data_IF_579795251199
#
_entry.id   IF_579795251199
#
_cell.length_a   1.000
_cell.length_b   1.000
_cell.length_c   1.000
_cell.angle_alpha   90.00
_cell.angle_beta   90.00
_cell.angle_gamma   90.00
#
_symmetry.space_group_name_H-M   'P 1'
#
loop_
_entity.id
_entity.type
_entity.pdbx_description
1 polymer ?
#
# COMPACT_ATOMS: atom_id res chain seq x y z
N UNK A 1 -8.26 -23.01 22.80
CA UNK A 1 -6.43 -22.03 22.25
C UNK A 1 -6.08 -22.08 24.28
N UNK A 2 -6.83 -22.24 25.16
CA UNK A 2 -6.22 -22.07 26.60
C UNK A 2 -5.42 -23.50 27.05
N UNK A 3 -5.93 -24.29 26.64
CA UNK A 3 -5.46 -25.65 26.50
C UNK A 3 -3.80 -26.02 26.25
N UNK A 4 -3.50 -25.30 25.79
CA UNK A 4 -2.15 -25.37 25.07
C UNK A 4 -1.18 -24.49 26.16
N UNK A 5 -1.56 -23.58 26.76
CA UNK A 5 -0.90 -22.79 27.76
C UNK A 5 -0.41 -23.43 28.80
N UNK A 6 -1.49 -24.51 29.77
CA UNK A 6 -1.22 -25.25 30.59
C UNK A 6 0.07 -26.14 30.45
N UNK A 7 0.39 -27.14 29.69
CA UNK A 7 1.00 -28.13 29.69
C UNK A 7 2.71 -27.56 29.59
N UNK A 8 3.03 -26.37 29.24
CA UNK A 8 4.41 -26.00 29.35
C UNK A 8 4.82 -25.74 30.22
N UNK A 9 4.29 -26.00 31.77
CA UNK A 9 4.76 -25.16 32.78
C UNK A 9 5.11 -23.37 33.22
N UNK A 10 4.85 -22.76 32.38
CA UNK A 10 5.25 -21.23 31.99
C UNK A 10 4.10 -20.35 32.99
N UNK A 11 4.94 -20.06 34.40
CA UNK A 11 4.42 -19.29 35.18
C UNK A 11 3.87 -17.80 33.85
N UNK A 12 3.09 -17.09 34.35
CA UNK A 12 2.49 -15.82 33.54
C UNK A 12 4.08 -15.29 34.40
N UNK A 13 5.16 -14.50 33.68
CA UNK A 13 5.76 -13.34 33.91
C UNK A 13 5.08 -12.02 33.77
N UNK A 14 4.80 -11.61 35.28
CA UNK A 14 4.23 -10.32 35.37
C UNK A 14 4.98 -9.41 35.48
N UNK A 15 5.76 -8.94 34.59
CA UNK A 15 6.61 -7.88 34.29
C UNK A 15 6.47 -6.51 34.50
N UNK A 16 6.06 -6.23 35.84
CA UNK A 16 6.19 -4.70 36.51
C UNK A 16 7.02 -4.22 36.29
N UNK A 17 6.52 -2.99 35.35
CA UNK A 17 7.79 -2.24 34.76
C UNK A 17 7.86 -1.06 36.10
N UNK A 18 6.80 -0.65 36.91
CA UNK A 18 6.70 0.04 37.75
C UNK A 18 7.78 -0.34 38.88
N UNK A 19 7.90 -1.61 39.45
CA UNK A 19 8.95 -1.76 40.25
C UNK A 19 10.36 -1.64 39.72
N UNK A 20 10.74 -2.62 38.53
CA UNK A 20 11.86 -2.03 38.03
C UNK A 20 12.09 -0.83 37.71
N UNK A 21 11.63 0.20 37.34
CA UNK A 21 11.55 1.69 36.99
C UNK A 21 12.09 2.46 38.72
N UNK A 22 11.31 1.86 39.80
CA UNK A 22 11.62 2.37 41.08
C UNK A 22 13.10 1.36 41.84
N UNK A 23 13.79 0.55 41.38
CA UNK A 23 14.66 -0.11 41.63
C UNK A 23 15.94 0.51 41.10
N UNK A 24 15.82 1.21 39.67
CA UNK A 24 16.70 1.82 38.88
C UNK A 24 16.86 3.45 39.62
N UNK A 25 15.80 3.78 40.15
CA UNK A 25 15.57 5.06 40.58
C UNK A 25 16.60 4.98 42.15
N UNK A 26 16.29 3.88 42.70
CA UNK A 26 16.99 3.79 43.78
C UNK A 26 18.66 3.94 43.86
N UNK A 27 19.10 3.29 42.67
CA UNK A 27 20.14 3.11 42.31
C UNK A 27 21.17 4.17 41.82
N UNK A 28 20.63 5.40 41.43
CA UNK A 28 20.83 6.18 40.82
C UNK A 28 21.17 7.05 42.35
N UNK A 29 20.72 7.26 43.14
CA UNK A 29 20.59 8.46 44.18
C UNK A 29 22.38 8.31 44.55
N UNK A 30 22.73 6.80 44.37
CA UNK A 30 24.06 6.41 45.35
C UNK A 30 25.35 6.70 43.93
N UNK A 31 25.19 7.47 43.35
CA UNK A 31 26.74 8.21 42.62
C UNK A 31 26.28 9.60 42.47
N UNK A 32 27.09 10.33 42.74
CA UNK A 32 27.63 11.36 42.51
C UNK A 32 28.25 11.84 41.45
N UNK A 33 27.17 11.95 40.35
CA UNK A 33 28.51 13.02 39.23
C UNK A 33 28.03 11.82 37.31
N UNK A 34 26.67 10.83 37.66
CA UNK A 34 26.57 10.96 36.55
C UNK A 34 25.47 11.82 35.81
N UNK A 35 26.12 12.34 34.56
CA UNK A 35 25.33 13.66 33.56
C UNK A 35 24.19 12.98 33.12
N UNK A 36 23.00 12.47 33.60
CA UNK A 36 21.89 11.98 33.65
C UNK A 36 20.77 12.56 32.19
N UNK A 37 21.01 13.80 32.50
CA UNK A 37 19.75 14.71 31.65
C UNK A 37 20.30 14.69 30.38
N UNK A 38 21.70 14.47 30.21
CA UNK A 38 22.22 14.65 28.71
C UNK A 38 22.08 13.27 28.18
N UNK A 39 21.62 11.78 28.64
CA UNK A 39 21.89 11.15 27.90
C UNK A 39 20.54 10.34 28.38
N UNK A 40 19.57 10.65 29.36
CA UNK A 40 17.68 10.37 28.95
C UNK A 40 17.37 11.37 28.01
N UNK A 41 17.74 12.62 27.60
CA UNK A 41 16.80 13.53 26.28
C UNK A 41 17.51 12.43 25.08
N UNK A 42 18.67 12.16 24.98
CA UNK A 42 19.07 11.26 23.91
C UNK A 42 18.80 9.76 23.48
N UNK A 43 17.59 9.18 24.60
CA UNK A 43 17.42 7.92 24.65
C UNK A 43 16.06 8.41 24.00
N UNK A 44 14.86 9.49 24.65
CA UNK A 44 14.20 9.94 24.19
C UNK A 44 13.98 10.47 22.99
N UNK A 45 14.56 10.91 22.29
CA UNK A 45 14.75 11.22 21.13
C UNK A 45 15.24 10.07 19.91
N UNK A 46 16.09 9.40 20.39
CA UNK A 46 16.15 8.19 19.52
C UNK A 46 15.30 7.22 19.29
N UNK A 47 14.09 7.05 20.68
CA UNK A 47 12.78 6.15 21.08
C UNK A 47 12.09 7.18 20.02
N UNK A 48 11.87 8.28 19.96
CA UNK A 48 10.91 9.44 19.02
C UNK A 48 10.96 8.78 17.59
N UNK A 49 12.22 9.47 16.99
CA UNK A 49 12.73 8.87 15.92
C UNK A 49 12.52 7.35 15.25
N UNK A 50 13.13 6.95 16.31
CA UNK A 50 12.43 4.86 15.70
C UNK A 50 11.11 4.82 15.60
N UNK A 51 10.08 5.46 16.78
CA UNK A 51 8.66 5.38 16.43
C UNK A 51 8.49 5.56 15.19
N UNK A 52 8.72 7.08 14.80
CA UNK A 52 8.40 7.67 13.53
C UNK A 52 9.13 7.24 12.66
N UNK A 53 9.76 6.25 12.42
CA UNK A 53 10.42 5.63 11.09
C UNK A 53 9.46 4.18 11.30
N UNK A 54 9.15 3.95 12.45
CA UNK A 54 8.16 2.47 12.26
C UNK A 54 6.78 2.82 12.04
N UNK A 55 6.18 4.03 12.30
CA UNK A 55 4.68 4.69 11.65
C UNK A 55 4.61 4.83 10.47
N UNK A 56 5.59 5.87 9.75
CA UNK A 56 5.62 6.00 8.68
C UNK A 56 6.00 4.67 7.31
N UNK A 57 6.92 3.56 8.19
CA UNK A 57 6.74 2.29 7.42
C UNK A 57 5.14 1.39 7.34
N UNK A 58 4.76 1.33 8.57
CA UNK A 58 3.77 0.99 8.41
C UNK A 58 2.72 1.90 7.47
N UNK A 59 2.79 3.27 7.29
CA UNK A 59 1.78 3.90 6.78
C UNK A 59 2.18 3.51 4.96
N UNK A 60 3.31 3.09 4.81
CA UNK A 60 3.84 3.04 3.30
C UNK A 60 3.48 1.92 2.93
N UNK A 61 3.53 0.66 3.74
CA UNK A 61 2.85 -0.92 3.90
C UNK A 61 1.29 -1.01 3.47
N UNK A 62 1.14 -0.23 4.52
CA UNK A 62 -0.69 0.09 4.39
C UNK A 62 -1.30 0.34 3.07
N UNK A 63 -0.58 1.75 2.57
CA UNK A 63 -0.40 2.55 1.40
C UNK A 63 -0.36 1.27 0.05
N UNK A 64 1.12 0.69 0.32
CA UNK A 64 1.21 -0.47 -0.93
C UNK A 64 -0.33 -1.43 -0.87
N UNK A 65 -0.28 -1.62 0.61
CA UNK A 65 -1.67 -2.99 0.57
C UNK A 65 -2.81 -2.61 -0.24
N UNK A 66 -2.73 -1.05 -0.12
CA UNK A 66 -4.35 -0.48 -0.59
C UNK A 66 -4.24 -0.49 -1.93
N UNK A 67 -3.21 0.09 -2.20
CA UNK A 67 -2.70 -0.21 -3.91
C UNK A 67 -2.95 -1.47 -4.87
N UNK A 68 -2.27 -2.36 -3.58
CA UNK A 68 -2.56 -3.77 -4.19
C UNK A 68 -3.85 -4.59 -4.47
N UNK A 69 -4.67 -3.85 -3.08
CA UNK A 69 -5.95 -4.50 -3.26
C UNK A 69 -7.03 -3.86 -4.56
N UNK A 70 -6.73 -2.33 -4.51
CA UNK A 70 -7.59 -2.10 -5.52
C UNK A 70 -6.98 -2.38 -6.85
N UNK A 71 -5.55 -2.45 -7.40
CA UNK A 71 -5.57 -2.76 -8.51
C UNK A 71 -5.94 -4.65 -8.76
N UNK A 72 -5.83 -5.39 -7.75
CA UNK A 72 -6.64 -6.80 -7.55
C UNK A 72 -7.99 -6.46 -7.59
N UNK A 73 -8.80 -5.60 -6.80
CA UNK A 73 -10.22 -5.60 -6.94
C UNK A 73 -10.80 -5.23 -8.66
N UNK A 74 -9.58 -4.53 -9.49
CA UNK A 74 -9.88 -4.14 -10.65
C UNK A 74 -9.66 -4.60 -12.11
N UNK A 75 -8.86 -5.96 -11.63
CA UNK A 75 -8.52 -7.11 -12.46
C UNK A 75 -9.95 -8.26 -12.51
N UNK A 76 -10.82 -7.98 -11.35
CA UNK A 76 -11.50 -9.40 -11.45
C UNK A 76 -12.84 -8.58 -12.78
N UNK A 77 -13.08 -7.16 -12.43
CA UNK A 77 -13.97 -6.40 -13.01
C UNK A 77 -14.00 -6.61 -14.28
N UNK A 78 -12.27 -6.58 -15.28
CA UNK A 78 -11.65 -6.98 -16.66
C UNK A 78 -12.69 -8.49 -16.49
N UNK A 79 -12.26 -9.53 -15.86
CA UNK A 79 -12.53 -10.92 -16.05
C UNK A 79 -13.86 -11.34 -16.06
N UNK A 80 -14.87 -10.12 -15.39
CA UNK A 80 -16.61 -10.21 -15.60
C UNK A 80 -16.72 -9.47 -16.74
N UNK A 81 -16.30 -8.58 -17.31
CA UNK A 81 -16.63 -7.74 -18.86
C UNK A 81 -16.24 -9.05 -19.83
N UNK A 82 -15.23 -9.72 -19.85
CA UNK A 82 -14.95 -10.71 -20.57
C UNK A 82 -15.56 -11.92 -20.78
N UNK A 83 -16.58 -12.25 -19.75
CA UNK A 83 -16.87 -13.93 -19.51
C UNK A 83 -18.03 -14.25 -20.17
N UNK A 84 -18.93 -13.77 -21.04
CA UNK A 84 -20.25 -14.62 -21.28
C UNK A 84 -20.37 -13.80 -22.73
N UNK A 85 -20.37 -14.58 -23.94
CA UNK A 85 -19.96 -14.24 -25.63
C UNK A 85 -21.10 -13.37 -26.35
N UNK A 86 -20.98 -11.98 -26.90
CA UNK A 86 -21.78 -11.96 -27.68
C UNK A 86 -20.86 -10.81 -28.71
N UNK A 87 -20.95 -9.97 -29.88
CA UNK A 87 -19.64 -9.29 -30.70
C UNK A 87 -19.23 -8.27 -30.18
N UNK A 88 -19.97 -7.33 -29.18
CA UNK A 88 -19.74 -6.41 -28.95
C UNK A 88 -17.81 -6.57 -27.80
N UNK A 89 -18.51 -7.71 -26.92
CA UNK A 89 -16.81 -8.48 -26.26
C UNK A 89 -15.70 -8.52 -27.08
N UNK A 90 -15.91 -9.06 -28.34
CA UNK A 90 -14.49 -9.09 -29.06
C UNK A 90 -13.99 -8.00 -29.35
N UNK A 91 -14.73 -6.37 -29.29
CA UNK A 91 -14.29 -5.43 -29.67
C UNK A 91 -13.73 -4.64 -28.77
N UNK A 92 -14.40 -4.86 -27.23
CA UNK A 92 -13.53 -4.43 -25.85
C UNK A 92 -12.69 -5.47 -25.68
N UNK A 93 -12.20 -6.41 -26.19
CA UNK A 93 -11.02 -7.27 -26.06
C UNK A 93 -9.75 -6.72 -26.95
N UNK A 94 -10.31 -6.11 -28.14
CA UNK A 94 -9.25 -5.85 -28.65
C UNK A 94 -8.69 -4.45 -28.19
N UNK A 95 -9.83 -3.77 -28.04
CA UNK A 95 -9.71 -2.21 -27.11
C UNK A 95 -8.77 -2.71 -26.19
N UNK A 96 -9.13 -3.44 -25.37
CA UNK A 96 -8.06 -4.04 -23.76
C UNK A 96 -6.99 -4.48 -24.23
N UNK A 97 -6.75 -5.23 -25.31
CA UNK A 97 -5.52 -5.36 -25.63
C UNK A 97 -4.51 -4.26 -25.70
N UNK A 98 -5.16 -3.31 -26.74
CA UNK A 98 -4.69 -2.03 -27.36
C UNK A 98 -4.56 -0.86 -26.02
N UNK A 99 -5.06 -0.90 -25.08
CA UNK A 99 -5.21 -0.66 -23.95
C UNK A 99 -3.70 -1.04 -23.14
N UNK A 100 -3.64 -2.09 -22.98
CA UNK A 100 -2.34 -2.83 -23.07
C UNK A 100 -0.74 -2.29 -23.17
N UNK A 101 -0.95 -2.14 -24.58
CA UNK A 101 -0.03 -0.92 -25.01
C UNK A 101 0.55 0.08 -24.62
N UNK A 102 -0.12 0.44 -23.85
CA UNK A 102 0.87 1.74 -23.23
C UNK A 102 1.70 1.34 -22.38
N UNK A 103 2.03 -0.13 -21.98
CA UNK A 103 3.39 -0.90 -21.23
C UNK A 103 4.61 -0.85 -21.98
N UNK A 104 4.10 -0.36 -23.49
CA UNK A 104 5.26 -0.49 -24.34
C UNK A 104 5.75 1.01 -24.73
N UNK A 105 4.84 1.75 -24.49
CA UNK A 105 5.21 3.03 -24.71
C UNK A 105 5.87 3.81 -24.42
N UNK A 106 6.86 4.28 -25.44
CA UNK A 106 8.67 4.55 -25.04
C UNK A 106 8.66 6.12 -24.47
N UNK A 107 7.23 6.80 -24.24
CA UNK A 107 7.17 8.33 -23.35
C UNK A 107 5.70 8.66 -23.20
N UNK A 108 5.71 9.49 -22.17
CA UNK A 108 4.19 9.51 -21.78
C UNK A 108 3.17 10.36 -23.22
N UNK A 109 3.91 10.91 -24.18
CA UNK A 109 2.82 11.50 -24.79
C UNK A 109 2.32 10.22 -25.90
N UNK A 110 3.24 9.44 -25.81
CA UNK A 110 2.79 7.95 -26.63
C UNK A 110 1.71 7.29 -26.17
N UNK A 111 1.73 7.19 -24.43
CA UNK A 111 0.97 6.64 -23.41
C UNK A 111 -0.69 7.54 -23.56
N UNK A 112 -0.33 8.50 -23.67
CA UNK A 112 -1.64 9.74 -23.66
C UNK A 112 -2.35 9.59 -24.69
N UNK A 113 -1.32 9.17 -25.94
CA UNK A 113 -2.38 8.98 -26.80
C UNK A 113 -2.85 7.67 -27.15
N UNK A 114 -2.38 6.58 -26.80
CA UNK A 114 -3.08 5.37 -26.91
C UNK A 114 -4.18 5.71 -26.25
N UNK A 115 -3.94 5.65 -24.90
CA UNK A 115 -5.06 6.16 -23.99
C UNK A 115 -6.62 6.66 -24.42
N UNK A 116 -5.99 8.04 -25.65
CA UNK A 116 -7.32 9.11 -25.86
C UNK A 116 -7.74 7.97 -26.62
N UNK A 117 -6.91 7.17 -27.66
CA UNK A 117 -7.77 6.59 -29.07
C UNK A 117 -9.08 5.38 -28.57
N UNK A 118 -8.31 4.48 -27.46
CA UNK A 118 -8.72 3.64 -26.89
C UNK A 118 -10.56 3.95 -26.15
N UNK A 119 -10.26 5.01 -25.37
CA UNK A 119 -11.55 5.77 -24.66
C UNK A 119 -12.23 6.29 -25.92
N UNK A 120 -11.50 6.69 -26.92
CA UNK A 120 -12.72 7.27 -28.20
C UNK A 120 -13.17 6.41 -28.73
N UNK A 121 -12.63 5.12 -28.80
CA UNK A 121 -12.82 4.05 -29.79
C UNK A 121 -14.49 3.39 -28.60
N UNK A 122 -14.43 3.22 -27.65
CA UNK A 122 -14.98 2.83 -26.78
C UNK A 122 -15.66 3.38 -26.68
N UNK A 123 -16.19 4.62 -26.35
CA UNK A 123 -17.68 5.81 -26.35
C UNK A 123 -18.19 5.65 -27.82
N UNK A 124 -17.47 5.18 -28.81
CA UNK A 124 -17.92 4.52 -30.01
C UNK A 124 -19.16 3.33 -30.23
N UNK A 125 -18.47 2.66 -29.06
CA UNK A 125 -19.47 1.44 -28.72
C UNK A 125 -20.46 1.81 -28.17
N UNK A 126 -22.05 1.34 -28.68
CA UNK A 126 -22.81 1.32 -27.04
C UNK A 126 -22.49 0.21 -26.20
N UNK A 127 -21.47 0.90 -25.11
CA UNK A 127 -21.45 0.43 -23.49
C UNK A 127 -21.81 1.09 -23.04
N UNK A 128 -21.96 0.38 -21.31
CA UNK A 128 -22.65 0.89 -20.23
C UNK A 128 -21.57 1.76 -19.66
N UNK A 129 -22.22 2.59 -18.76
CA UNK A 129 -20.64 3.72 -18.21
C UNK A 129 -19.91 2.84 -17.36
N UNK A 130 -20.20 1.59 -16.66
CA UNK A 130 -19.85 0.72 -16.03
C UNK A 130 -18.11 0.90 -17.03
N UNK A 131 -18.62 -0.09 -18.18
CA UNK A 131 -17.18 -0.87 -18.88
C UNK A 131 -16.97 1.00 -19.53
N UNK A 132 -16.90 1.85 -19.08
CA UNK A 132 -16.50 3.12 -19.65
C UNK A 132 -15.32 3.75 -18.36
N UNK A 133 -15.66 3.31 -17.13
CA UNK A 133 -15.49 3.45 -16.10
C UNK A 133 -14.38 2.64 -15.88
N UNK A 134 -14.34 1.35 -16.63
CA UNK A 134 -13.27 0.17 -15.78
C UNK A 134 -12.25 1.04 -16.84
N UNK A 135 -12.45 0.55 -18.33
CA UNK A 135 -11.13 1.07 -19.06
C UNK A 135 -10.29 2.39 -18.72
N UNK A 136 -11.33 3.40 -18.19
CA UNK A 136 -10.39 4.95 -17.91
C UNK A 136 -9.27 4.48 -16.38
N UNK A 137 -9.87 3.68 -15.50
CA UNK A 137 -9.56 3.80 -14.36
C UNK A 137 -7.95 2.58 -14.62
N UNK A 138 -8.45 1.95 -15.80
CA UNK A 138 -6.78 0.75 -15.69
C UNK A 138 -6.27 1.90 -17.07
N UNK A 139 -6.49 2.30 -18.10
CA UNK A 139 -5.36 3.41 -18.59
C UNK A 139 -4.91 4.11 -17.05
N UNK A 140 -5.65 4.49 -16.66
CA UNK A 140 -4.67 5.46 -15.15
C UNK A 140 -4.01 4.63 -14.77
N UNK A 141 -3.86 3.72 -14.15
CA UNK A 141 -3.22 2.64 -13.64
C UNK A 141 -2.13 2.44 -14.68
N UNK A 142 -2.45 2.20 -15.76
CA UNK A 142 -1.01 1.12 -16.88
C UNK A 142 -0.29 2.76 -16.72
N UNK A 143 -0.76 3.98 -17.19
CA UNK A 143 -0.01 5.13 -17.52
C UNK A 143 0.61 5.41 -16.24
N UNK A 144 0.39 5.21 -14.95
CA UNK A 144 0.61 5.56 -13.65
C UNK A 144 2.07 4.46 -13.45
N UNK A 145 1.82 3.15 -14.05
CA UNK A 145 3.05 2.64 -13.50
C UNK A 145 4.58 2.45 -14.78
N UNK A 146 3.82 3.32 -15.62
CA UNK A 146 4.91 3.36 -16.60
C UNK A 146 5.20 4.76 -16.72
N UNK A 147 4.85 6.00 -16.47
CA UNK A 147 5.04 7.62 -16.07
C UNK A 147 4.78 7.85 -14.72
N UNK A 148 5.46 7.27 -13.62
CA UNK A 148 5.38 7.70 -12.44
C UNK A 148 4.93 9.38 -12.31
N UNK A 149 3.45 9.60 -11.96
CA UNK A 149 3.61 11.19 -11.56
C UNK A 149 4.41 11.54 -10.36
N UNK A 150 5.71 12.54 -10.75
CA UNK A 150 6.92 12.69 -10.01
C UNK A 150 5.77 14.04 -9.08
N UNK A 151 5.26 14.00 -8.03
CA UNK A 151 5.10 15.36 -7.50
C UNK A 151 6.23 15.94 -6.74
N UNK A 152 6.63 17.23 -7.74
CA UNK A 152 7.62 18.43 -7.21
C UNK A 152 7.01 18.93 -6.53
#
# INVERSE_FOLDING_TARGET
MDDLIKNMGLKKIDFDLTKQLEVLQKQQNLIPGLNIHNNTKQIEDAIRVKHKREEEYKNDVLEALRGIQKNTANLTEIVFLLKEGNVVKEELYELFIELFTILKASNEKEANNIYRKVMNNLTQLETDVNTINAFSNWGLILKNLMFPVTMS
#
